data_IF_497012564266
#
_entry.id   IF_497012564266
#
_cell.length_a   1.000
_cell.length_b   1.000
_cell.length_c   1.000
_cell.angle_alpha   90.00
_cell.angle_beta   90.00
_cell.angle_gamma   90.00
#
_symmetry.space_group_name_H-M   'P 1'
#
loop_
_entity.id
_entity.type
_entity.pdbx_description
1 polymer ?
#
# COMPACT_ATOMS: atom_id res chain seq x y z
N UNK A 1 -36.07 -47.41 21.82
CA UNK A 1 -35.32 -48.67 22.65
C UNK A 1 -33.83 -48.00 22.29
N UNK A 2 -33.95 -46.79 23.71
CA UNK A 2 -33.21 -47.37 24.49
C UNK A 2 -31.92 -47.43 24.78
N UNK A 3 -31.08 -46.51 24.90
CA UNK A 3 -29.95 -46.25 25.93
C UNK A 3 -29.44 -44.69 26.64
N UNK A 4 -29.39 -44.28 27.10
CA UNK A 4 -28.81 -43.05 27.95
C UNK A 4 -27.61 -42.98 28.64
N UNK A 5 -26.63 -42.55 28.76
CA UNK A 5 -25.86 -42.19 29.98
C UNK A 5 -25.30 -41.20 30.21
N UNK A 6 -25.37 -40.01 30.66
CA UNK A 6 -24.31 -38.87 30.96
C UNK A 6 -23.36 -39.13 31.46
N UNK A 7 -22.35 -38.16 31.19
CA UNK A 7 -21.48 -38.16 32.42
C UNK A 7 -21.45 -36.39 32.78
N UNK A 8 -21.35 -36.24 34.19
CA UNK A 8 -21.25 -34.87 34.89
C UNK A 8 -20.26 -34.53 34.98
N UNK A 9 -20.16 -33.18 35.75
CA UNK A 9 -19.60 -31.80 35.71
C UNK A 9 -18.86 -32.05 37.53
N UNK A 10 -17.27 -31.29 36.96
CA UNK A 10 -16.73 -31.06 38.37
C UNK A 10 -15.55 -30.24 38.23
N UNK A 11 -15.71 -29.45 38.52
CA UNK A 11 -14.82 -28.09 38.95
C UNK A 11 -15.06 -27.51 40.37
N UNK A 12 -13.55 -27.49 40.79
CA UNK A 12 -12.82 -26.83 40.43
C UNK A 12 -11.16 -26.99 41.39
N UNK A 13 -10.26 -26.13 41.22
CA UNK A 13 -9.57 -24.99 42.43
C UNK A 13 -8.20 -24.18 41.56
N UNK A 14 -8.45 -23.06 42.73
CA UNK A 14 -7.57 -21.65 42.50
C UNK A 14 -6.54 -22.46 43.08
N UNK A 15 -5.14 -21.84 42.61
CA UNK A 15 -3.72 -21.41 43.28
C UNK A 15 -3.19 -19.89 42.70
N UNK A 16 -2.97 -18.96 44.16
CA UNK A 16 -2.36 -18.03 44.25
C UNK A 16 -1.06 -18.19 43.66
N UNK A 17 -0.30 -17.16 43.32
CA UNK A 17 1.39 -16.92 44.01
C UNK A 17 1.47 -15.86 43.61
N UNK A 18 2.51 -15.09 44.93
CA UNK A 18 2.88 -14.01 45.25
C UNK A 18 4.19 -13.58 44.83
N UNK A 19 4.16 -12.07 44.08
CA UNK A 19 5.53 -10.90 43.81
C UNK A 19 6.76 -11.45 44.47
N UNK A 20 7.84 -11.44 43.46
CA UNK A 20 9.26 -10.51 44.30
C UNK A 20 9.79 -9.70 43.11
N UNK A 21 10.07 -8.33 43.65
CA UNK A 21 10.97 -7.07 43.50
C UNK A 21 12.12 -7.47 43.33
N UNK A 22 12.75 -6.86 42.28
CA UNK A 22 14.65 -6.71 42.80
C UNK A 22 14.66 -5.76 41.75
N UNK A 23 14.84 -4.68 42.63
CA UNK A 23 15.97 -3.11 41.65
C UNK A 23 17.00 -3.70 41.94
N UNK A 24 17.87 -2.64 40.92
CA UNK A 24 19.53 -2.32 41.17
C UNK A 24 19.54 -1.29 40.15
N UNK A 25 20.08 0.20 41.16
CA UNK A 25 20.84 1.25 40.02
C UNK A 25 22.01 1.60 40.07
N UNK A 26 22.25 2.13 39.15
CA UNK A 26 23.79 3.40 39.76
C UNK A 26 24.50 2.60 38.05
N UNK A 27 24.85 3.62 37.12
CA UNK A 27 26.07 4.79 37.44
C UNK A 27 25.70 5.72 36.19
N UNK A 28 26.06 6.97 36.33
CA UNK A 28 26.23 8.24 36.30
C UNK A 28 27.00 8.44 35.13
N UNK A 29 27.13 8.74 34.16
CA UNK A 29 28.01 9.95 33.43
C UNK A 29 27.42 11.37 33.05
N UNK A 30 27.88 12.03 33.75
CA UNK A 30 27.99 13.88 33.57
C UNK A 30 29.12 14.06 32.46
N UNK A 31 28.66 14.93 31.02
CA UNK A 31 29.54 15.92 30.69
C UNK A 31 28.69 16.77 29.59
N UNK A 32 28.30 17.91 30.22
CA UNK A 32 28.66 19.30 29.43
C UNK A 32 27.20 19.14 28.22
N UNK A 33 26.78 20.77 28.07
CA UNK A 33 25.66 20.45 27.85
C UNK A 33 26.14 21.40 25.99
N UNK A 34 24.30 22.24 25.82
CA UNK A 34 24.15 23.28 24.54
C UNK A 34 24.10 22.57 23.21
N UNK A 35 23.19 22.18 22.63
CA UNK A 35 22.81 22.28 21.03
C UNK A 35 21.42 21.71 20.98
N UNK A 36 20.66 23.02 21.36
CA UNK A 36 18.76 22.24 21.31
C UNK A 36 18.36 21.39 19.68
N UNK A 37 18.71 20.43 19.50
CA UNK A 37 17.48 19.77 18.47
C UNK A 37 16.63 18.44 19.14
N UNK A 38 15.44 18.93 18.86
CA UNK A 38 14.22 18.05 19.43
C UNK A 38 14.66 17.22 18.49
N UNK A 39 14.82 15.66 18.70
CA UNK A 39 14.12 14.55 18.37
C UNK A 39 13.67 14.31 16.89
N UNK A 40 13.91 13.03 16.51
CA UNK A 40 13.73 11.71 17.39
C UNK A 40 14.06 10.52 15.54
N UNK A 41 15.34 9.91 16.22
CA UNK A 41 15.35 8.38 15.79
C UNK A 41 16.12 7.32 16.90
N UNK A 42 15.44 5.97 16.58
CA UNK A 42 15.85 4.92 17.34
C UNK A 42 16.25 3.92 16.68
N UNK A 43 17.43 3.21 16.38
CA UNK A 43 17.87 2.41 15.84
C UNK A 43 17.39 1.47 14.88
N UNK A 44 16.09 0.59 15.22
CA UNK A 44 15.36 0.01 14.70
C UNK A 44 14.23 0.31 13.81
N UNK A 45 13.75 1.34 13.30
CA UNK A 45 11.98 1.24 12.69
C UNK A 45 12.40 2.35 11.87
N UNK A 46 11.42 2.16 10.48
CA UNK A 46 11.65 2.96 9.29
C UNK A 46 11.03 4.05 9.24
N UNK A 47 11.87 5.56 8.89
CA UNK A 47 11.69 6.72 9.06
C UNK A 47 10.72 7.51 8.13
N UNK A 48 9.77 8.22 8.16
CA UNK A 48 9.34 9.00 7.25
C UNK A 48 9.49 10.20 7.09
N UNK A 49 10.78 10.49 6.28
CA UNK A 49 11.65 11.91 5.83
C UNK A 49 10.26 12.61 5.09
N UNK A 50 9.14 13.57 5.50
CA UNK A 50 9.02 13.93 4.54
C UNK A 50 10.06 15.56 4.33
N UNK A 51 10.35 14.98 3.13
CA UNK A 51 11.97 15.81 2.41
C UNK A 51 11.14 17.10 1.31
N UNK A 52 10.52 18.18 2.49
CA UNK A 52 10.90 19.49 1.78
C UNK A 52 11.42 20.47 2.79
N UNK A 53 12.49 20.39 2.70
CA UNK A 53 13.39 20.91 4.10
C UNK A 53 13.62 22.42 4.38
N UNK A 54 12.73 23.20 3.28
CA UNK A 54 12.26 24.27 3.65
C UNK A 54 10.86 24.29 4.33
N UNK A 55 9.87 23.76 3.84
CA UNK A 55 8.42 23.49 4.96
C UNK A 55 8.28 22.41 5.61
N UNK A 56 9.07 21.67 5.88
CA UNK A 56 9.20 19.86 6.90
C UNK A 56 9.21 20.94 8.73
N UNK A 57 9.09 22.71 8.60
CA UNK A 57 9.26 22.32 9.65
C UNK A 57 7.29 24.06 9.82
N UNK A 58 7.14 23.94 8.92
CA UNK A 58 6.18 24.74 8.57
C UNK A 58 4.53 24.69 7.95
N UNK A 59 4.90 22.87 8.43
CA UNK A 59 3.33 22.17 8.09
C UNK A 59 3.03 20.93 9.17
N UNK A 60 1.76 20.89 10.13
CA UNK A 60 1.15 19.68 10.74
C UNK A 60 0.90 18.98 9.77
N UNK A 61 1.46 18.02 10.16
CA UNK A 61 0.85 16.86 9.29
C UNK A 61 0.01 15.89 10.08
N UNK A 62 -1.38 15.39 9.13
CA UNK A 62 -2.62 14.51 9.57
C UNK A 62 -2.59 13.26 9.31
N UNK A 63 -3.04 12.10 9.37
CA UNK A 63 -3.67 11.51 8.97
C UNK A 63 -4.99 11.57 8.86
N UNK A 64 -5.41 11.47 7.17
CA UNK A 64 -6.54 11.47 6.77
C UNK A 64 -7.23 10.02 6.30
N UNK A 65 -8.03 9.45 6.79
CA UNK A 65 -8.33 8.03 6.60
C UNK A 65 -9.91 8.57 5.77
N UNK A 66 -9.79 7.44 4.44
CA UNK A 66 -10.78 7.55 2.96
C UNK A 66 -11.71 6.59 3.44
N UNK A 67 -13.17 6.79 3.79
CA UNK A 67 -14.42 5.84 3.88
C UNK A 67 -14.28 4.95 2.62
N UNK A 68 -14.15 3.50 2.93
CA UNK A 68 -14.80 2.54 2.09
C UNK A 68 -16.46 2.65 2.05
N UNK A 69 -17.36 3.69 1.43
CA UNK A 69 -18.29 3.95 1.21
C UNK A 69 -18.29 5.05 -0.24
N UNK A 70 -19.80 4.94 -0.72
CA UNK A 70 -20.14 5.24 -1.99
C UNK A 70 -19.47 6.88 -1.99
N UNK A 71 -20.19 7.51 -1.01
CA UNK A 71 -19.96 9.37 -0.64
C UNK A 71 -18.63 9.74 -0.83
N UNK A 72 -17.72 8.76 -0.71
CA UNK A 72 -16.21 8.85 -0.35
C UNK A 72 -15.43 8.91 -1.67
N UNK A 73 -15.79 8.43 -2.88
CA UNK A 73 -15.67 8.01 -4.05
C UNK A 73 -16.03 8.15 -5.34
N UNK A 74 -15.07 8.66 -6.19
CA UNK A 74 -15.88 8.68 -7.89
C UNK A 74 -15.19 7.31 -8.15
N UNK A 75 -16.33 7.10 -9.20
CA UNK A 75 -16.28 5.47 -10.34
C UNK A 75 -16.05 5.96 -11.15
N UNK A 76 -14.92 6.28 -11.78
CA UNK A 76 -14.74 6.47 -13.13
C UNK A 76 -15.60 5.85 -14.58
N UNK A 77 -15.45 4.36 -14.09
CA UNK A 77 -16.24 3.61 -14.72
C UNK A 77 -16.81 1.70 -14.09
N UNK A 78 -17.69 1.29 -14.11
CA UNK A 78 -18.29 -0.07 -13.84
C UNK A 78 -18.70 -0.28 -12.26
N UNK A 79 -19.34 1.22 -11.94
CA UNK A 79 -20.10 0.58 -10.97
C UNK A 79 -20.73 -0.15 -10.26
N UNK A 80 -21.16 -0.77 -10.99
CA UNK A 80 -21.92 -1.94 -10.99
C UNK A 80 -21.24 -3.31 -10.76
N UNK A 81 -19.86 -3.29 -10.73
CA UNK A 81 -18.69 -4.10 -10.34
C UNK A 81 -18.03 -4.10 -8.60
N UNK A 82 -18.84 -2.78 -8.09
CA UNK A 82 -18.42 -2.16 -6.66
C UNK A 82 -19.63 -2.87 -5.82
N UNK A 83 -18.90 -3.16 -4.86
CA UNK A 83 -19.95 -3.17 -3.65
C UNK A 83 -19.08 -2.94 -2.12
N UNK A 84 -20.03 -2.43 -1.43
CA UNK A 84 -19.24 -1.60 -0.06
C UNK A 84 -19.94 -2.60 1.03
N UNK A 85 -19.32 -3.54 2.10
CA UNK A 85 -19.38 -4.15 2.67
C UNK A 85 -19.40 -3.91 3.87
N UNK A 86 -20.42 -3.60 4.83
CA UNK A 86 -20.52 -3.57 5.95
C UNK A 86 -19.42 -4.05 6.65
N UNK A 87 -18.32 -4.26 7.66
CA UNK A 87 -18.02 -4.97 8.86
C UNK A 87 -18.22 -4.59 10.11
N UNK A 88 -18.55 -4.93 11.02
CA UNK A 88 -18.69 -4.75 12.50
C UNK A 88 -17.35 -4.78 12.89
N UNK A 89 -16.65 -3.32 13.49
CA UNK A 89 -15.50 -3.15 13.79
C UNK A 89 -14.79 -2.36 12.93
N UNK A 90 -14.77 -2.01 11.53
CA UNK A 90 -14.36 -1.19 10.48
C UNK A 90 -15.34 0.04 10.43
N UNK A 91 -15.24 0.72 10.99
CA UNK A 91 -15.97 2.27 11.05
C UNK A 91 -16.12 2.39 9.30
N UNK A 92 -14.33 2.63 8.86
CA UNK A 92 -14.45 2.80 7.45
C UNK A 92 -15.18 1.84 6.36
N UNK A 93 -15.47 0.47 6.96
CA UNK A 93 -16.27 -0.35 5.82
C UNK A 93 -14.75 -1.18 5.04
N UNK A 94 -15.56 -2.23 4.02
CA UNK A 94 -14.72 -2.48 2.81
C UNK A 94 -14.99 -2.13 1.85
N UNK A 95 -14.53 -2.03 0.54
CA UNK A 95 -15.00 -2.13 -0.63
C UNK A 95 -14.48 -2.93 -1.37
N UNK A 96 -14.95 -3.54 -1.91
CA UNK A 96 -15.09 -5.29 -2.73
C UNK A 96 -15.24 -4.55 -4.64
N UNK A 97 -14.40 -4.57 -5.17
CA UNK A 97 -14.53 -4.66 -6.46
C UNK A 97 -14.28 -5.75 -7.52
N UNK A 98 -15.39 -6.65 -8.26
CA UNK A 98 -15.23 -7.63 -9.35
C UNK A 98 -15.01 -6.88 -10.52
N UNK A 99 -14.52 -8.29 -10.93
CA UNK A 99 -13.92 -8.35 -12.01
C UNK A 99 -14.87 -9.41 -12.85
N UNK A 100 -15.73 -8.74 -13.76
CA UNK A 100 -16.70 -9.80 -14.42
C UNK A 100 -16.93 -9.69 -16.28
N UNK A 101 -16.56 -11.07 -16.39
CA UNK A 101 -16.16 -10.84 -18.16
C UNK A 101 -14.90 -10.04 -18.14
N UNK A 102 -14.65 -8.85 -19.07
CA UNK A 102 -13.62 -8.29 -18.90
C UNK A 102 -13.77 -7.01 -18.31
N UNK A 103 -14.60 -6.72 -17.58
CA UNK A 103 -15.33 -5.08 -17.24
C UNK A 103 -15.06 -5.75 -15.47
N UNK A 104 -14.03 -4.33 -14.82
CA UNK A 104 -13.98 -4.47 -13.57
C UNK A 104 -14.23 -3.12 -13.67
N UNK A 105 -13.49 -2.43 -12.34
CA UNK A 105 -14.19 -1.00 -12.40
C UNK A 105 -12.81 -0.16 -11.76
N UNK A 106 -12.91 1.53 -11.64
CA UNK A 106 -11.28 2.48 -10.91
C UNK A 106 -12.32 3.09 -10.60
N UNK A 107 -11.81 3.72 -9.53
CA UNK A 107 -12.15 4.44 -8.61
C UNK A 107 -11.22 5.39 -7.63
N UNK A 108 -11.33 6.77 -7.46
CA UNK A 108 -10.69 7.47 -7.24
C UNK A 108 -11.45 8.65 -5.48
N UNK A 109 -10.69 8.47 -4.90
CA UNK A 109 -11.40 9.91 -3.41
C UNK A 109 -11.74 10.54 -4.32
N UNK A 110 -12.57 11.58 -3.33
CA UNK A 110 -13.20 12.75 -3.97
C UNK A 110 -12.44 13.63 -3.34
N UNK A 111 -11.48 13.69 -2.52
CA UNK A 111 -10.76 14.58 -1.64
C UNK A 111 -9.87 14.69 -2.49
N UNK A 112 -9.25 14.75 -3.59
CA UNK A 112 -8.41 15.48 -4.11
C UNK A 112 -7.19 14.94 -4.98
N UNK A 113 -6.38 16.03 -5.30
CA UNK A 113 -4.61 15.25 -6.00
C UNK A 113 -3.78 15.45 -4.55
N UNK A 114 -2.63 15.28 -4.30
CA UNK A 114 -1.44 15.06 -3.51
C UNK A 114 -0.36 15.71 -4.29
N UNK A 115 0.32 16.10 -3.52
CA UNK A 115 2.27 16.13 -4.40
C UNK A 115 2.61 15.89 -2.93
N UNK A 116 3.27 14.80 -3.12
CA UNK A 116 4.02 13.83 -1.94
C UNK A 116 2.86 13.43 -0.55
N UNK A 117 3.72 12.51 0.10
CA UNK A 117 2.91 11.88 1.48
C UNK A 117 3.35 10.63 0.95
N UNK A 118 2.67 9.98 2.05
CA UNK A 118 2.42 8.58 2.66
C UNK A 118 1.39 8.09 1.98
N UNK A 119 1.04 6.98 1.21
CA UNK A 119 -0.52 6.27 1.57
C UNK A 119 -0.35 4.78 1.61
N UNK A 120 -1.21 4.32 2.38
CA UNK A 120 -1.12 3.14 2.81
C UNK A 120 -2.97 2.65 2.88
N UNK A 121 -2.89 1.32 2.54
CA UNK A 121 -4.15 0.82 2.01
C UNK A 121 -3.76 -0.88 2.46
N UNK A 122 -4.87 -1.21 2.99
CA UNK A 122 -5.38 -3.05 3.18
C UNK A 122 -5.92 -4.11 2.13
N UNK A 123 -5.34 -4.80 1.62
CA UNK A 123 -5.87 -5.09 0.41
C UNK A 123 -5.94 -6.70 0.73
N UNK A 124 -6.78 -7.05 -0.21
CA UNK A 124 -6.95 -8.83 -0.20
C UNK A 124 -7.22 -8.90 -1.54
N UNK A 125 -6.41 -9.06 -2.79
CA UNK A 125 -6.26 -8.72 -4.22
C UNK A 125 -6.67 -10.34 -4.76
N UNK A 126 -7.33 -10.41 -5.96
CA UNK A 126 -7.64 -11.74 -6.56
C UNK A 126 -6.50 -12.26 -6.95
N UNK A 127 -6.22 -13.45 -6.87
CA UNK A 127 -5.21 -14.18 -7.73
C UNK A 127 -5.27 -14.69 -9.19
N UNK A 128 -6.54 -14.58 -10.08
CA UNK A 128 -7.36 -15.21 -10.96
C UNK A 128 -6.05 -14.75 -11.94
N UNK A 129 -5.89 -15.62 -13.08
CA UNK A 129 -5.03 -15.21 -14.22
C UNK A 129 -6.17 -14.37 -15.25
N UNK A 130 -5.22 -13.59 -15.63
CA UNK A 130 -5.55 -12.09 -16.69
C UNK A 130 -6.25 -10.88 -16.07
N UNK A 131 -5.87 -11.51 -14.53
CA UNK A 131 -6.78 -9.85 -13.88
C UNK A 131 -5.47 -8.92 -12.70
N UNK A 132 -5.99 -8.09 -13.25
CA UNK A 132 -4.76 -6.70 -12.63
C UNK A 132 -5.44 -5.99 -11.19
N UNK A 133 -5.41 -6.04 -10.45
CA UNK A 133 -5.69 -5.32 -9.26
C UNK A 133 -4.91 -4.35 -9.05
N UNK A 134 -5.04 -3.17 -9.08
CA UNK A 134 -4.05 -1.84 -8.55
C UNK A 134 -4.64 -0.45 -7.54
N UNK A 135 -3.42 -0.45 -6.79
CA UNK A 135 -3.21 0.43 -5.92
C UNK A 135 -2.58 1.49 -6.30
N UNK A 136 -2.68 3.08 -7.06
CA UNK A 136 -1.44 3.28 -7.14
C UNK A 136 -1.73 5.02 -6.65
N UNK A 137 -0.82 5.77 -7.37
CA UNK A 137 -1.10 7.62 -7.51
C UNK A 137 -1.44 7.71 -8.93
N UNK A 138 -1.92 8.27 -9.55
CA UNK A 138 -1.97 9.27 -10.99
C UNK A 138 -2.29 10.59 -10.83
N UNK A 139 -1.45 11.64 -12.31
CA UNK A 139 -1.45 13.01 -12.41
C UNK A 139 -2.46 13.12 -13.15
N UNK A 140 -3.23 12.35 -13.80
CA UNK A 140 -4.37 12.09 -14.87
C UNK A 140 -5.00 11.04 -15.20
N UNK A 141 -6.99 11.78 -15.33
CA UNK A 141 -7.30 10.37 -15.26
C UNK A 141 -7.63 9.92 -17.10
N UNK A 142 -6.89 10.31 -17.85
CA UNK A 142 -6.48 10.25 -19.38
C UNK A 142 -6.21 8.80 -19.24
N UNK A 143 -7.12 7.66 -19.75
CA UNK A 143 -6.63 6.30 -20.10
C UNK A 143 -7.08 6.00 -21.60
N UNK A 144 -6.29 5.55 -22.43
CA UNK A 144 -4.77 4.75 -22.67
C UNK A 144 -3.95 5.41 -22.89
N UNK A 145 -2.43 4.91 -21.42
CA UNK A 145 -1.33 5.70 -21.62
C UNK A 145 -1.01 6.11 -22.68
N UNK A 146 -1.09 6.10 -23.66
CA UNK A 146 -0.63 6.42 -25.13
C UNK A 146 -0.64 7.58 -25.38
N UNK A 147 -2.50 8.13 -24.78
CA UNK A 147 -2.91 9.05 -25.15
C UNK A 147 -3.04 10.18 -23.89
N UNK A 148 -2.54 9.76 -22.81
CA UNK A 148 -2.56 10.38 -21.27
C UNK A 148 -1.18 11.49 -21.56
N UNK A 149 -0.26 10.93 -22.48
CA UNK A 149 1.09 11.89 -22.89
C UNK A 149 1.96 11.88 -21.51
N UNK A 150 2.00 13.15 -20.81
CA UNK A 150 2.91 13.47 -20.06
C UNK A 150 2.19 13.43 -18.08
N UNK A 151 2.32 12.46 -17.87
CA UNK A 151 1.59 11.93 -16.27
C UNK A 151 2.51 10.95 -15.73
N UNK A 152 2.86 11.48 -14.30
CA UNK A 152 2.82 11.02 -12.97
C UNK A 152 2.56 9.65 -12.66
N UNK A 153 2.88 8.70 -12.40
CA UNK A 153 2.34 7.11 -11.65
C UNK A 153 3.39 6.71 -10.52
N UNK A 154 2.87 5.73 -9.69
CA UNK A 154 3.60 4.83 -8.70
C UNK A 154 2.25 3.44 -8.16
N UNK A 155 2.67 2.88 -8.68
CA UNK A 155 2.13 1.35 -8.85
C UNK A 155 2.61 0.23 -7.69
N UNK A 156 1.48 -0.10 -7.14
CA UNK A 156 1.15 -0.78 -6.52
C UNK A 156 0.22 -2.08 -7.40
N UNK A 157 0.71 -3.02 -8.35
CA UNK A 157 -0.08 -4.17 -9.05
C UNK A 157 -0.42 -5.17 -8.86
N UNK A 158 -0.72 -6.18 -8.39
CA UNK A 158 -1.06 -7.65 -8.29
C UNK A 158 -1.64 -8.34 -9.74
N UNK A 159 -0.14 -8.97 -10.07
CA UNK A 159 0.00 -9.50 -11.46
C UNK A 159 -0.22 -10.77 -11.35
N UNK A 160 -0.92 -11.44 -11.97
CA UNK A 160 -1.38 -12.66 -12.18
C UNK A 160 -1.50 -13.56 -13.46
N UNK A 161 -0.47 -13.07 -14.06
CA UNK A 161 0.22 -13.66 -15.42
C UNK A 161 1.48 -12.79 -16.10
N UNK A 162 1.23 -12.62 -17.44
CA UNK A 162 2.55 -11.96 -18.04
C UNK A 162 3.05 -10.56 -17.53
N UNK A 163 4.00 -10.31 -17.32
CA UNK A 163 5.34 -10.83 -17.49
C UNK A 163 5.22 -11.70 -16.20
N UNK A 164 4.64 -11.49 -15.14
CA UNK A 164 4.90 -12.81 -14.03
C UNK A 164 4.43 -14.17 -14.50
N UNK A 165 5.35 -14.94 -13.50
CA UNK A 165 5.66 -16.50 -13.91
C UNK A 165 4.87 -17.18 -12.60
N UNK A 166 4.50 -16.31 -11.36
CA UNK A 166 3.49 -16.84 -10.37
C UNK A 166 2.21 -15.88 -10.34
N UNK A 167 0.85 -16.73 -10.34
CA UNK A 167 0.32 -15.65 -10.12
C UNK A 167 0.55 -15.49 -8.21
N UNK A 168 -0.46 -14.14 -7.98
CA UNK A 168 -0.28 -13.26 -7.10
C UNK A 168 0.59 -12.46 -6.52
N UNK A 169 1.54 -12.29 -7.98
CA UNK A 169 2.93 -11.06 -8.10
C UNK A 169 2.65 -10.32 -7.88
N UNK A 170 3.69 -9.15 -7.25
CA UNK A 170 3.49 -7.50 -7.19
C UNK A 170 4.05 -6.93 -7.77
N UNK A 171 3.68 -6.46 -8.76
CA UNK A 171 4.35 -5.47 -9.74
C UNK A 171 4.77 -3.88 -9.03
N UNK A 172 5.75 -3.29 -9.32
CA UNK A 172 5.72 -2.02 -8.26
C UNK A 172 6.57 -1.27 -9.44
N UNK A 173 6.15 0.22 -9.61
CA UNK A 173 6.59 1.02 -11.02
C UNK A 173 6.51 2.19 -10.34
N UNK A 174 7.38 3.38 -10.88
CA UNK A 174 6.74 4.83 -10.80
C UNK A 174 7.09 5.00 -12.56
N UNK A 175 6.26 6.18 -12.70
CA UNK A 175 6.35 7.17 -14.14
C UNK A 175 6.79 8.53 -13.71
N UNK A 176 7.18 8.92 -14.59
CA UNK A 176 7.61 10.16 -14.84
C UNK A 176 7.40 10.88 -16.08
N UNK A 177 6.58 11.76 -16.59
CA UNK A 177 6.70 12.01 -18.02
C UNK A 177 5.69 10.73 -18.62
N UNK A 178 4.94 9.98 -18.21
CA UNK A 178 4.38 8.66 -19.16
C UNK A 178 5.66 7.77 -19.34
N UNK A 179 7.09 7.23 -18.73
CA UNK A 179 8.06 6.80 -18.81
C UNK A 179 8.08 6.25 -17.32
N UNK A 180 8.07 4.87 -17.42
CA UNK A 180 8.95 3.85 -16.25
C UNK A 180 10.17 4.00 -15.96
N UNK A 181 9.75 4.14 -14.18
CA UNK A 181 11.29 4.87 -13.94
C UNK A 181 12.04 3.62 -12.97
N UNK A 182 11.51 2.42 -13.93
CA UNK A 182 12.55 0.93 -13.00
C UNK A 182 11.32 0.30 -12.17
N UNK A 183 10.25 -0.53 -13.18
CA UNK A 183 9.57 -1.59 -12.87
C UNK A 183 10.29 -2.77 -12.08
N UNK A 184 9.64 -3.34 -10.93
CA UNK A 184 9.99 -4.72 -10.40
C UNK A 184 9.15 -5.59 -10.14
N UNK A 185 9.05 -6.84 -10.88
CA UNK A 185 8.49 -7.66 -10.26
C UNK A 185 8.77 -8.21 -9.04
N UNK A 186 7.81 -9.25 -7.81
CA UNK A 186 8.17 -9.78 -6.80
C UNK A 186 7.32 -10.86 -6.13
N UNK A 187 7.92 -12.23 -6.85
CA UNK A 187 6.71 -13.25 -6.62
C UNK A 187 6.42 -13.82 -5.20
N UNK A 188 5.64 -14.71 -5.05
CA UNK A 188 5.37 -15.09 -3.81
C UNK A 188 6.08 -15.47 -2.74
N UNK A 189 6.99 -16.32 -3.01
CA UNK A 189 8.20 -17.08 -2.67
C UNK A 189 9.15 -15.82 -1.92
N UNK A 190 9.46 -14.96 -2.67
CA UNK A 190 10.09 -13.46 -2.45
C UNK A 190 9.44 -12.32 -1.36
N UNK A 191 8.46 -12.62 -1.71
CA UNK A 191 7.78 -11.46 -0.11
C UNK A 191 7.64 -12.29 0.79
N UNK A 192 7.37 -13.15 0.46
CA UNK A 192 6.78 -14.13 1.81
C UNK A 192 8.05 -14.26 2.86
N UNK A 193 9.55 -14.51 2.31
CA UNK A 193 10.72 -14.72 2.19
C UNK A 193 11.12 -13.36 3.27
N UNK A 194 10.93 -12.43 2.41
CA UNK A 194 11.13 -10.71 2.78
C UNK A 194 10.52 -10.99 4.26
N UNK A 195 8.89 -10.98 4.25
CA UNK A 195 8.33 -10.75 5.28
C UNK A 195 8.13 -11.73 6.86
N UNK A 196 8.97 -12.85 6.35
CA UNK A 196 8.93 -14.27 7.39
C UNK A 196 7.55 -14.48 7.29
N UNK A 197 6.89 -14.46 6.82
CA UNK A 197 5.08 -15.32 6.27
C UNK A 197 5.42 -16.75 6.26
N UNK A 198 4.47 -17.24 6.91
CA UNK A 198 4.09 -18.64 6.68
C UNK A 198 4.35 -19.06 4.95
N UNK A 199 4.45 -19.87 4.25
CA UNK A 199 4.34 -19.96 3.05
C UNK A 199 2.67 -20.14 2.73
N UNK A 200 2.08 -20.37 3.36
CA UNK A 200 0.23 -20.37 3.68
C UNK A 200 -0.34 -19.14 3.29
N UNK A 201 0.39 -17.86 3.79
CA UNK A 201 0.25 -16.51 3.90
C UNK A 201 -0.08 -16.18 2.48
N UNK A 202 -1.11 -15.83 1.60
CA UNK A 202 -1.07 -15.30 0.54
C UNK A 202 -1.45 -13.88 0.45
N UNK A 203 -1.67 -12.66 -0.54
CA UNK A 203 -1.78 -11.47 -0.53
C UNK A 203 -3.74 -11.92 -1.08
N UNK A 204 -4.00 -12.56 -1.47
CA UNK A 204 -5.42 -13.39 -1.67
C UNK A 204 -6.19 -13.85 -0.52
N UNK A 205 -5.63 -14.22 0.60
CA UNK A 205 -6.17 -14.79 1.62
C UNK A 205 -6.08 -13.91 2.74
N UNK A 206 -5.23 -13.18 2.74
CA UNK A 206 -4.95 -12.16 3.98
C UNK A 206 -5.22 -11.00 3.87
N UNK A 207 -5.25 -10.16 4.92
CA UNK A 207 -5.30 -8.63 4.65
C UNK A 207 -3.70 -8.31 5.23
N UNK A 208 -3.10 -7.72 3.56
CA UNK A 208 -1.86 -7.17 3.42
C UNK A 208 -2.01 -5.32 3.50
N UNK A 209 -0.80 -4.99 4.37
CA UNK A 209 -0.98 -3.48 4.07
C UNK A 209 0.00 -3.56 3.41
N UNK A 210 -0.07 -2.62 2.54
CA UNK A 210 0.57 -2.11 0.88
C UNK A 210 0.45 -0.40 1.36
N UNK A 211 1.78 0.18 1.34
CA UNK A 211 2.11 1.22 1.54
C UNK A 211 3.22 2.18 0.54
N UNK A 212 2.97 3.41 0.28
CA UNK A 212 3.60 4.23 -1.18
C UNK A 212 4.00 5.36 0.15
N UNK A 213 5.64 5.58 0.14
CA UNK A 213 5.82 6.60 1.45
C UNK A 213 6.41 7.78 -0.65
N UNK A 214 5.93 8.40 -0.74
CA UNK A 214 6.62 9.47 -2.15
C UNK A 214 6.92 11.14 -1.57
N UNK A 215 8.34 10.75 -1.54
CA UNK A 215 8.93 12.36 -1.14
C UNK A 215 9.24 12.98 -2.92
N UNK A 216 9.78 13.64 -2.75
CA UNK A 216 10.25 14.91 -3.60
C UNK A 216 11.74 14.11 -4.58
N UNK A 217 12.59 13.41 -3.14
CA UNK A 217 13.54 12.96 -3.42
C UNK A 217 13.63 11.21 -4.02
N UNK A 218 12.55 11.04 -3.15
CA UNK A 218 12.45 9.10 -3.43
C UNK A 218 11.04 9.06 -3.49
N UNK A 219 10.61 6.95 -3.72
CA UNK A 219 9.59 6.46 -3.91
C UNK A 219 9.94 4.93 -3.24
N UNK A 220 9.01 4.73 -1.85
CA UNK A 220 9.40 4.24 -0.98
C UNK A 220 8.39 2.90 -1.11
N UNK A 221 8.19 1.42 -1.16
CA UNK A 221 7.33 0.95 -1.19
C UNK A 221 7.39 0.19 -0.07
N UNK A 222 6.39 -0.39 0.74
CA UNK A 222 6.36 -1.38 1.73
C UNK A 222 4.95 -2.41 1.91
N UNK A 223 5.35 -3.55 2.56
CA UNK A 223 4.75 -4.62 2.94
C UNK A 223 4.57 -4.78 4.55
N UNK A 224 3.34 -4.73 4.70
CA UNK A 224 3.26 -4.54 6.04
C UNK A 224 4.09 -4.08 7.21
N UNK A 225 4.31 -3.05 6.74
CA UNK A 225 5.03 -2.12 7.48
C UNK A 225 6.60 -2.33 6.96
N UNK A 226 7.01 -3.35 6.65
CA UNK A 226 8.58 -3.57 6.01
C UNK A 226 8.88 -3.19 4.49
N UNK A 227 10.01 -2.36 4.64
CA UNK A 227 9.84 -1.65 3.39
C UNK A 227 10.60 -2.51 2.38
N UNK A 228 10.26 -3.10 0.86
CA UNK A 228 10.31 -4.06 -0.51
C UNK A 228 11.23 -3.31 -1.12
N UNK A 229 11.01 -1.91 -1.31
CA UNK A 229 11.85 -0.71 -2.23
C UNK A 229 11.95 0.02 -2.11
N UNK A 230 13.21 0.54 -2.01
CA UNK A 230 13.17 2.02 -2.34
C UNK A 230 13.83 3.00 -3.69
N UNK A 231 13.16 4.13 -4.13
CA UNK A 231 13.65 4.63 -5.39
C UNK A 231 13.91 6.21 -5.05
N UNK A 232 15.67 6.12 -5.36
CA UNK A 232 16.50 7.25 -4.58
C UNK A 232 16.41 8.24 -6.35
N UNK A 233 16.29 9.46 -6.25
CA UNK A 233 17.22 10.37 -7.50
C UNK A 233 17.92 10.15 -7.83
N UNK A 234 18.49 9.89 -8.98
CA UNK A 234 19.99 9.94 -9.41
C UNK A 234 20.16 8.35 -9.81
N UNK A 235 19.56 7.27 -8.29
CA UNK A 235 20.10 6.19 -8.70
C UNK A 235 19.81 5.35 -10.37
N UNK A 236 20.60 4.84 -10.57
CA UNK A 236 20.67 4.17 -12.25
C UNK A 236 20.05 3.16 -11.67
N UNK A 237 18.38 2.67 -12.71
CA UNK A 237 18.25 1.18 -12.50
C UNK A 237 17.97 0.68 -13.85
N UNK A 238 18.59 -0.68 -13.47
CA UNK A 238 17.92 -1.50 -14.92
C UNK A 238 16.65 -2.58 -15.04
N UNK A 239 15.87 -2.26 -15.61
CA UNK A 239 15.10 -3.76 -15.50
C UNK A 239 14.60 -3.97 -17.19
N UNK A 240 13.71 -5.18 -17.04
CA UNK A 240 12.87 -5.63 -18.43
C UNK A 240 11.91 -5.21 -18.62
N UNK A 241 11.74 -4.52 -19.63
CA UNK A 241 10.08 -4.33 -20.08
C UNK A 241 9.14 -5.55 -20.05
N UNK A 242 8.04 -5.63 -19.91
CA UNK A 242 6.92 -6.22 -20.61
C UNK A 242 7.22 -6.75 -22.00
N UNK A 243 8.41 -6.07 -22.96
CA UNK A 243 8.38 -6.58 -24.63
C UNK A 243 9.92 -6.97 -24.48
N UNK A 244 10.24 -7.43 -22.74
CA UNK A 244 11.78 -8.03 -22.94
C UNK A 244 12.85 -7.10 -23.44
N UNK A 245 12.60 -6.69 -23.69
CA UNK A 245 13.62 -4.96 -23.34
C UNK A 245 14.31 -4.95 -22.31
N UNK A 246 15.58 -4.72 -21.98
CA UNK A 246 16.23 -4.05 -21.35
C UNK A 246 16.29 -2.73 -20.99
N UNK A 247 16.02 -1.84 -20.02
CA UNK A 247 15.94 -0.72 -19.87
C UNK A 247 16.60 -0.31 -18.56
N UNK A 248 17.39 1.06 -19.08
CA UNK A 248 18.36 1.31 -18.15
C UNK A 248 18.18 2.86 -17.77
N UNK A 249 18.04 3.49 -16.48
CA UNK A 249 17.35 4.76 -16.29
C UNK A 249 17.96 5.25 -14.99
N UNK A 250 18.56 6.83 -14.77
CA UNK A 250 18.47 7.41 -13.46
C UNK A 250 16.79 7.55 -12.70
N UNK A 251 16.52 6.80 -11.64
CA UNK A 251 15.35 7.49 -11.24
C UNK A 251 14.96 8.72 -11.27
N UNK A 252 13.85 9.72 -11.28
CA UNK A 252 13.24 10.51 -11.03
C UNK A 252 11.89 10.58 -10.07
N UNK A 253 11.76 11.41 -9.16
CA UNK A 253 10.64 10.70 -8.09
C UNK A 253 9.44 11.60 -8.81
N UNK A 254 8.50 11.30 -9.21
CA UNK A 254 7.26 11.89 -9.89
C UNK A 254 7.05 13.10 -9.43
N UNK A 255 6.68 14.48 -9.96
CA UNK A 255 6.49 15.51 -9.30
C UNK A 255 5.46 16.10 -9.92
N UNK A 256 4.16 15.48 -10.61
CA UNK A 256 3.06 16.14 -10.73
C UNK A 256 2.20 15.76 -9.65
N UNK A 257 1.13 16.79 -9.38
CA UNK A 257 -0.41 16.64 -8.33
C UNK A 257 -0.61 15.42 -8.93
N UNK A 258 -0.94 14.36 -7.76
CA UNK A 258 -1.90 12.98 -8.10
C UNK A 258 -2.45 11.99 -7.29
N UNK A 259 -4.04 11.80 -7.46
CA UNK A 259 -4.76 11.55 -6.63
C UNK A 259 -4.39 9.87 -6.77
N UNK A 260 -4.96 9.27 -5.48
CA UNK A 260 -5.23 7.73 -5.08
C UNK A 260 -5.92 7.24 -6.03
N UNK A 261 -5.60 5.92 -6.91
CA UNK A 261 -6.50 5.05 -7.54
C UNK A 261 -6.40 3.95 -7.08
N UNK A 262 -7.64 3.30 -7.17
CA UNK A 262 -7.97 1.96 -6.95
C UNK A 262 -8.65 1.41 -8.27
N UNK A 263 -7.99 0.31 -8.85
CA UNK A 263 -9.15 -0.81 -10.08
C UNK A 263 -8.62 -1.71 -10.29
N UNK A 264 -9.54 -2.83 -10.92
CA UNK A 264 -9.48 -3.64 -11.47
C UNK A 264 -9.88 -4.27 -12.38
N UNK A 265 -9.00 -4.33 -13.13
CA UNK A 265 -9.10 -4.53 -14.39
C UNK A 265 -8.47 -6.10 -15.55
N UNK A 266 -8.46 -6.24 -16.59
CA UNK A 266 -7.84 -7.00 -17.68
C UNK A 266 -7.23 -6.31 -18.89
N UNK A 267 -5.91 -6.62 -19.48
CA UNK A 267 -5.76 -6.25 -20.31
C UNK A 267 -6.27 -7.81 -21.48
N UNK A 268 -7.34 -8.49 -21.39
CA UNK A 268 -7.43 -9.37 -22.10
C UNK A 268 -8.52 -8.90 -23.09
N UNK A 269 -7.56 -8.61 -24.31
CA UNK A 269 -8.49 -7.86 -25.43
C UNK A 269 -8.06 -9.14 -26.87
N UNK A 270 -9.27 -8.76 -27.54
CA UNK A 270 -8.83 -10.18 -28.60
C UNK A 270 -8.25 -9.83 -29.61
N UNK A 271 -7.10 -8.76 -29.45
CA UNK A 271 -6.10 -8.53 -30.81
C UNK A 271 -4.94 -8.63 -30.35
N UNK A 272 -4.52 -8.84 -28.84
CA UNK A 272 -3.01 -9.48 -28.64
C UNK A 272 -2.83 -10.44 -28.43
N UNK A 273 -2.25 -11.25 -28.90
CA UNK A 273 -1.50 -12.16 -28.39
C UNK A 273 -1.38 -12.63 -26.51
N UNK A 274 -1.31 -13.69 -26.34
CA UNK A 274 -1.87 -14.06 -24.68
C UNK A 274 -0.76 -13.72 -23.86
N UNK A 275 0.18 -14.08 -24.66
CA UNK A 275 1.81 -13.76 -23.96
C UNK A 275 2.25 -12.31 -24.20
N UNK A 276 1.59 -11.34 -24.55
CA UNK A 276 1.84 -10.01 -24.75
C UNK A 276 0.46 -9.28 -23.81
N UNK A 277 -0.16 -9.58 -23.38
CA UNK A 277 -1.37 -8.87 -22.36
C UNK A 277 -0.82 -8.58 -20.94
N UNK A 278 -1.07 -7.69 -20.92
CA UNK A 278 -0.36 -7.22 -19.12
C UNK A 278 -1.62 -8.16 -18.39
N UNK A 279 -0.84 -8.96 -17.33
CA UNK A 279 -1.65 -9.86 -16.71
C UNK A 279 -2.10 -11.51 -17.26
N UNK A 280 -1.61 -11.67 -18.05
CA UNK A 280 -2.12 -12.67 -19.07
C UNK A 280 -3.07 -12.78 -19.69
N UNK A 281 -3.87 -14.26 -20.41
CA UNK A 281 -5.24 -14.73 -20.34
C UNK A 281 -6.04 -14.68 -19.19
N UNK A 282 -7.45 -13.72 -19.38
CA UNK A 282 -8.63 -14.33 -18.51
C UNK A 282 -9.46 -15.57 -19.27
N UNK A 283 -9.74 -15.91 -17.90
CA UNK A 283 -11.01 -17.10 -18.29
C UNK A 283 -12.15 -16.07 -18.14
N UNK A 284 -12.55 -15.17 -18.94
CA UNK A 284 -13.98 -14.54 -18.81
C UNK A 284 -15.41 -15.30 -18.44
N UNK A 285 -15.19 -16.54 -18.31
CA UNK A 285 -16.68 -17.22 -18.20
C UNK A 285 -16.53 -17.66 -16.45
N UNK A 286 -15.27 -17.51 -15.68
CA UNK A 286 -15.11 -17.73 -14.91
C UNK A 286 -15.21 -16.96 -13.26
N UNK A 287 -15.60 -15.73 -13.77
CA UNK A 287 -15.96 -14.22 -12.91
C UNK A 287 -17.45 -14.74 -12.20
N UNK A 288 -17.52 -13.81 -10.92
CA UNK A 288 -16.60 -12.55 -10.87
C UNK A 288 -15.56 -12.89 -10.07
N UNK A 289 -14.15 -12.45 -10.32
CA UNK A 289 -13.06 -12.19 -9.78
C UNK A 289 -13.05 -10.96 -8.12
N UNK A 290 -13.04 -11.44 -7.34
CA UNK A 290 -13.16 -9.96 -6.47
C UNK A 290 -11.53 -9.60 -5.75
N UNK A 291 -11.46 -8.63 -5.74
CA UNK A 291 -10.71 -7.92 -4.64
C UNK A 291 -11.24 -7.03 -3.90
N UNK A 292 -10.71 -6.94 -2.21
CA UNK A 292 -10.93 -5.92 -1.48
C UNK A 292 -10.20 -5.06 -0.82
N UNK A 293 -10.36 -4.04 -0.43
CA UNK A 293 -9.71 -2.99 0.07
C UNK A 293 -10.57 -2.19 1.26
N UNK A 294 -9.62 -2.00 2.58
CA UNK A 294 -9.96 -1.12 3.58
C UNK A 294 -8.88 -0.36 4.27
N UNK A 295 -9.67 0.87 5.47
CA UNK A 295 -8.16 1.37 5.76
C UNK A 295 -7.25 2.10 4.66
N UNK A 296 -7.73 2.69 3.62
CA UNK A 296 -6.88 3.77 3.10
C UNK A 296 -6.71 5.18 3.65
N UNK A 297 -5.17 5.27 3.95
CA UNK A 297 -5.12 6.35 4.78
C UNK A 297 -3.79 7.20 4.22
N UNK A 298 -4.10 8.30 4.63
CA UNK A 298 -2.59 8.99 4.06
C UNK A 298 -2.58 10.16 4.93
N UNK A 299 -1.49 10.68 4.66
CA UNK A 299 -0.30 11.75 5.75
C UNK A 299 -0.77 13.10 4.88
N UNK A 300 -1.38 14.26 5.52
CA UNK A 300 -1.57 15.09 4.49
C UNK A 300 -0.71 16.29 5.50
N UNK A 301 0.18 16.85 4.71
CA UNK A 301 0.36 18.12 5.57
C UNK A 301 0.62 19.28 4.84
N UNK A 302 -0.96 19.93 5.01
CA UNK A 302 -2.06 20.91 4.50
C UNK A 302 -2.00 21.95 5.50
N UNK A 303 -1.83 21.39 6.85
CA UNK A 303 -2.11 23.11 7.55
C UNK A 303 -0.65 23.43 8.32
N UNK A 304 -0.63 24.67 8.41
CA UNK A 304 0.87 25.76 9.32
C UNK A 304 0.93 24.45 10.53
N UNK A 305 2.52 24.54 11.16
CA UNK A 305 2.81 24.18 12.37
C UNK A 305 2.09 25.44 13.09
N UNK A 306 1.73 24.92 14.33
CA UNK A 306 1.76 26.26 16.02
C UNK A 306 2.93 26.90 15.77
N UNK A 307 2.66 28.10 15.98
CA UNK A 307 4.26 28.72 16.46
C UNK A 307 4.42 28.40 17.97
N UNK A 308 6.12 28.49 17.85
CA UNK A 308 6.43 28.38 18.93
C UNK A 308 7.00 27.13 19.78
N UNK A 309 6.89 27.13 21.11
CA UNK A 309 7.18 25.76 21.51
C UNK A 309 6.17 24.39 21.49
N UNK A 310 4.93 25.17 20.72
CA UNK A 310 3.56 24.23 20.76
C UNK A 310 3.83 23.46 19.43
N UNK A 311 4.70 23.92 18.36
CA UNK A 311 5.38 22.87 17.56
C UNK A 311 6.07 21.88 17.87
N UNK A 312 7.05 21.80 18.88
CA UNK A 312 7.73 20.57 19.40
C UNK A 312 7.02 19.98 20.14
N UNK A 313 5.68 19.72 20.52
CA UNK A 313 5.03 18.95 20.55
C UNK A 313 3.77 18.02 20.20
N UNK A 314 4.08 18.38 18.49
CA UNK A 314 3.30 17.87 17.30
C UNK A 314 4.04 16.43 17.24
N UNK A 315 3.36 15.50 17.51
CA UNK A 315 4.03 14.19 16.91
C UNK A 315 3.17 13.55 15.66
N UNK A 316 4.46 13.28 14.83
CA UNK A 316 3.83 12.67 13.85
C UNK A 316 2.82 11.52 14.17
N UNK A 317 1.57 10.82 13.25
CA UNK A 317 1.18 9.62 13.27
C UNK A 317 2.26 8.52 13.99
N UNK A 318 1.26 7.80 14.61
CA UNK A 318 1.70 6.50 15.95
C UNK A 318 2.65 5.74 15.30
N UNK A 319 1.73 5.57 14.03
CA UNK A 319 2.73 4.48 13.04
C UNK A 319 4.22 4.60 12.46
N UNK A 320 4.83 6.13 12.64
CA UNK A 320 5.85 6.58 12.33
C UNK A 320 6.54 6.80 13.24
N UNK A 321 6.27 6.48 14.39
CA UNK A 321 7.61 5.85 15.62
C UNK A 321 7.56 4.95 16.48
#
# INVERSE_FOLDING_TARGET
MDNAARPRSRVPLYSLLLVLAASSAAAQAQVAPLGSYLGCFNPNGLIARLEDQNRANRTSCRIAEVPMRPEAWNIAYGDWNVAWERQPGAPQGVMRVNLAGTTGARLTPKDGDHLYGTFEVRAQATCAPGAVTAFYTRSSDIYPNEAAGDFSEIDWEWLNGNPAQEQCSLWLNAQQGGKGMGERLMGPSEYQKLMGWPASKRTNSSWVTYSINWQPTFVTFALDGRRVRTMQNGERRTWMTMGGNTLTRAFVSPEKPSHVTISLWTDDRWDRPADQRFGGALDTSGGPYPSRFKSLRRVLCDAPLPQGSAALTVRGPSWLY
#
